data_IF_076682490372
#
_entry.id   IF_076682490372
#
_cell.length_a   1.000
_cell.length_b   1.000
_cell.length_c   1.000
_cell.angle_alpha   90.00
_cell.angle_beta   90.00
_cell.angle_gamma   90.00
#
_symmetry.space_group_name_H-M   'P 1'
#
loop_
_entity.id
_entity.type
_entity.pdbx_description
1 polymer ?
#
# COMPACT_ATOMS: atom_id res chain seq x y z
N UNK A 1 -6.90 -13.89 -2.41
CA UNK A 1 -5.39 -14.49 -1.46
C UNK A 1 -5.51 -15.85 -1.11
N UNK A 2 -6.38 -16.37 -0.43
CA UNK A 2 -6.93 -17.42 0.46
C UNK A 2 -7.11 -18.55 -0.28
N UNK A 3 -7.79 -18.22 -1.59
CA UNK A 3 -8.38 -19.43 -2.77
C UNK A 3 -7.15 -19.72 -3.27
N UNK A 4 -6.09 -18.80 -3.65
CA UNK A 4 -4.66 -18.83 -4.78
C UNK A 4 -4.12 -19.69 -3.78
N UNK A 5 -3.82 -19.63 -2.56
CA UNK A 5 -2.92 -20.30 -1.72
C UNK A 5 -3.44 -21.66 -1.66
N UNK A 6 -5.07 -21.82 -0.81
CA UNK A 6 -5.03 -23.56 -0.71
C UNK A 6 -5.09 -24.13 -2.39
N UNK A 7 -5.43 -23.66 -3.47
CA UNK A 7 -5.64 -23.99 -4.51
C UNK A 7 -4.30 -24.86 -4.79
N UNK A 8 -3.00 -23.90 -4.64
CA UNK A 8 -1.78 -24.44 -5.06
C UNK A 8 -1.20 -25.46 -3.84
N UNK A 9 -1.47 -25.22 -2.82
CA UNK A 9 -0.49 -25.83 -1.92
C UNK A 9 -1.52 -27.52 -1.85
N UNK A 10 -2.73 -27.34 -2.09
CA UNK A 10 -3.58 -28.52 -2.19
C UNK A 10 -3.02 -29.21 -3.35
N UNK A 11 -3.12 -28.77 -4.81
CA UNK A 11 -2.58 -28.79 -5.91
C UNK A 11 -0.72 -29.64 -6.27
N UNK A 12 -0.21 -29.21 -5.03
CA UNK A 12 1.08 -29.70 -4.73
C UNK A 12 1.50 -30.90 -3.74
N UNK A 13 0.55 -31.17 -3.35
CA UNK A 13 -0.33 -31.87 -2.09
C UNK A 13 -0.80 -33.42 -2.83
N UNK A 14 -1.88 -32.87 -4.22
CA UNK A 14 -1.94 -34.10 -4.77
C UNK A 14 -0.94 -34.69 -5.81
N UNK A 15 -0.07 -34.05 -6.44
CA UNK A 15 0.89 -34.50 -7.17
C UNK A 15 1.89 -35.22 -6.23
N UNK A 16 2.38 -34.68 -5.14
CA UNK A 16 2.86 -35.36 -5.04
C UNK A 16 2.44 -36.73 -4.15
N UNK A 17 0.98 -36.80 -3.28
CA UNK A 17 0.53 -38.45 -2.84
C UNK A 17 0.57 -39.15 -4.37
N UNK A 18 0.21 -38.72 -5.50
CA UNK A 18 0.20 -39.08 -6.89
C UNK A 18 0.79 -40.03 -7.28
N UNK A 19 2.22 -38.99 -7.32
CA UNK A 19 3.98 -39.49 -7.47
C UNK A 19 4.70 -41.07 -6.27
N UNK A 20 4.03 -40.69 -5.47
CA UNK A 20 4.29 -41.57 -4.62
C UNK A 20 3.35 -42.91 -4.33
N UNK A 21 2.53 -42.86 -4.72
CA UNK A 21 1.16 -43.71 -5.00
C UNK A 21 1.73 -44.63 -6.60
N UNK A 22 1.88 -44.04 -7.38
CA UNK A 22 3.06 -44.68 -8.76
C UNK A 22 4.61 -45.26 -8.15
N UNK A 23 5.01 -44.70 -7.22
CA UNK A 23 6.37 -45.03 -7.06
C UNK A 23 6.43 -46.28 -6.24
N UNK A 24 5.67 -46.16 -5.32
CA UNK A 24 5.54 -47.37 -4.21
C UNK A 24 4.25 -48.50 -5.20
N UNK A 25 3.48 -48.08 -6.30
CA UNK A 25 3.03 -49.39 -6.88
C UNK A 25 4.07 -50.26 -7.42
N UNK A 26 5.20 -48.88 -8.52
CA UNK A 26 6.47 -49.95 -9.06
C UNK A 26 7.05 -50.19 -8.28
N UNK A 27 7.46 -50.40 -7.27
CA UNK A 27 8.65 -51.08 -6.41
C UNK A 27 7.53 -51.89 -5.58
N UNK A 28 6.38 -52.31 -5.56
CA UNK A 28 5.74 -53.63 -5.01
C UNK A 28 4.85 -53.81 -6.35
N UNK A 29 5.57 -53.99 -7.56
CA UNK A 29 5.49 -54.81 -8.28
C UNK A 29 6.66 -55.69 -8.61
N UNK A 30 7.56 -54.68 -8.43
CA UNK A 30 9.14 -55.48 -8.62
C UNK A 30 9.30 -56.10 -7.87
N UNK A 31 9.38 -56.28 -6.14
CA UNK A 31 9.12 -56.95 -5.41
C UNK A 31 8.45 -58.30 -5.62
N UNK A 32 7.04 -58.26 -5.96
CA UNK A 32 6.52 -59.41 -5.85
C UNK A 32 6.81 -60.23 -7.17
N UNK A 33 7.03 -59.59 -7.93
CA UNK A 33 7.96 -60.12 -9.09
C UNK A 33 8.85 -61.08 -8.86
N UNK A 34 9.83 -60.36 -8.52
CA UNK A 34 11.50 -61.00 -7.45
C UNK A 34 10.78 -62.19 -6.70
N UNK A 35 9.93 -61.62 -5.99
CA UNK A 35 9.66 -63.16 -4.85
C UNK A 35 8.91 -63.99 -5.54
N UNK A 36 7.97 -63.73 -6.69
CA UNK A 36 7.60 -65.15 -7.39
C UNK A 36 8.25 -66.14 -8.21
N UNK A 37 9.50 -65.26 -8.88
CA UNK A 37 10.51 -65.84 -9.18
C UNK A 37 11.43 -66.39 -8.36
N UNK A 38 12.01 -66.02 -7.11
CA UNK A 38 12.56 -66.71 -6.36
C UNK A 38 11.59 -68.13 -5.54
N UNK A 39 10.53 -67.91 -5.20
CA UNK A 39 9.70 -69.23 -4.94
C UNK A 39 10.02 -70.36 -5.97
N UNK A 40 9.44 -70.21 -6.96
CA UNK A 40 9.60 -70.93 -8.15
C UNK A 40 11.38 -71.54 -8.65
N UNK A 41 12.06 -70.79 -8.29
CA UNK A 41 13.67 -71.50 -8.09
C UNK A 41 14.01 -72.16 -7.09
N UNK A 42 13.34 -71.97 -5.52
CA UNK A 42 13.96 -72.33 -4.63
C UNK A 42 13.18 -73.74 -4.75
N UNK A 43 11.96 -73.69 -4.86
CA UNK A 43 10.95 -75.24 -5.26
C UNK A 43 11.77 -76.14 -6.85
N UNK A 44 11.94 -75.77 -8.19
CA UNK A 44 12.92 -76.60 -8.50
C UNK A 44 14.28 -77.02 -8.13
N UNK A 45 14.86 -76.23 -6.86
CA UNK A 45 16.36 -76.19 -6.92
C UNK A 45 15.87 -77.56 -5.17
N UNK A 46 15.08 -77.04 -5.14
CA UNK A 46 14.22 -78.46 -3.68
C UNK A 46 14.68 -79.81 -4.40
N UNK A 47 13.21 -79.63 -5.33
CA UNK A 47 13.09 -81.11 -5.92
C UNK A 47 14.17 -81.74 -6.81
N UNK A 48 14.96 -81.16 -7.13
CA UNK A 48 16.00 -81.23 -8.09
C UNK A 48 16.88 -81.99 -6.88
N UNK A 49 17.61 -81.63 -5.71
CA UNK A 49 17.84 -82.16 -4.76
C UNK A 49 17.33 -83.34 -4.21
N UNK A 50 16.20 -83.46 -3.64
CA UNK A 50 15.50 -84.68 -3.80
C UNK A 50 15.37 -85.58 -4.32
N UNK A 51 15.41 -85.63 -5.71
CA UNK A 51 15.60 -86.31 -6.36
C UNK A 51 16.76 -86.86 -7.07
N UNK A 52 17.75 -86.15 -6.71
CA UNK A 52 19.05 -86.72 -7.29
C UNK A 52 19.06 -87.55 -5.42
N UNK A 53 18.90 -87.09 -4.75
CA UNK A 53 19.48 -88.04 -3.22
C UNK A 53 18.41 -88.92 -3.24
N UNK A 54 17.79 -89.67 -3.74
CA UNK A 54 16.54 -90.56 -4.20
C UNK A 54 17.51 -91.66 -4.85
N UNK A 55 18.35 -91.07 -5.92
CA UNK A 55 18.51 -91.52 -6.87
C UNK A 55 19.81 -92.44 -6.32
N UNK A 56 21.16 -91.57 -5.27
CA UNK A 56 22.20 -91.96 -4.46
C UNK A 56 21.27 -93.59 -3.89
N UNK A 57 20.34 -93.28 -3.10
CA UNK A 57 19.97 -94.16 -2.14
C UNK A 57 19.68 -95.51 -3.10
N UNK A 58 19.38 -95.24 -4.32
CA UNK A 58 18.90 -96.54 -5.27
C UNK A 58 17.16 -96.85 -5.35
N UNK A 59 16.45 -95.26 -4.92
CA UNK A 59 15.06 -95.49 -4.97
C UNK A 59 14.56 -95.17 -5.99
N UNK A 60 14.07 -96.16 -7.22
CA UNK A 60 13.08 -96.25 -8.30
C UNK A 60 11.99 -95.32 -8.27
N UNK A 61 12.17 -94.21 -8.28
CA UNK A 61 10.95 -93.62 -8.25
C UNK A 61 10.50 -91.99 -8.74
N UNK A 62 11.40 -91.39 -9.90
CA UNK A 62 11.56 -90.36 -10.10
C UNK A 62 10.36 -89.90 -10.26
N UNK A 63 9.41 -90.46 -11.34
CA UNK A 63 8.00 -90.02 -11.58
C UNK A 63 7.07 -89.74 -10.21
N UNK A 64 7.38 -90.73 -9.00
CA UNK A 64 6.25 -91.08 -8.05
C UNK A 64 6.83 -89.83 -7.16
N UNK A 65 7.93 -89.39 -6.88
CA UNK A 65 8.86 -87.52 -5.76
C UNK A 65 7.89 -86.66 -6.58
N UNK A 66 8.40 -86.82 -7.88
CA UNK A 66 7.86 -85.41 -8.76
C UNK A 66 6.20 -85.05 -8.59
N UNK A 67 5.79 -86.80 -8.48
CA UNK A 67 3.99 -86.33 -8.61
C UNK A 67 3.42 -86.64 -7.16
N UNK A 68 4.43 -86.80 -6.19
CA UNK A 68 4.26 -86.40 -4.62
C UNK A 68 3.90 -84.85 -4.28
N UNK A 69 4.98 -84.41 -4.78
CA UNK A 69 5.56 -82.61 -4.67
C UNK A 69 4.72 -82.27 -5.36
N UNK A 70 4.37 -82.45 -6.65
CA UNK A 70 3.32 -82.25 -7.53
C UNK A 70 1.73 -81.78 -7.06
N UNK A 71 1.43 -83.21 -6.71
CA UNK A 71 0.31 -82.64 -5.53
C UNK A 71 -0.09 -81.80 -4.39
N UNK A 72 0.97 -81.64 -3.94
CA UNK A 72 1.11 -80.60 -2.40
C UNK A 72 1.39 -79.29 -3.15
N UNK A 73 1.75 -78.41 -4.39
CA UNK A 73 1.98 -77.29 -4.32
C UNK A 73 1.16 -76.71 -5.41
N UNK A 74 1.42 -75.27 -5.30
CA UNK A 74 0.64 -74.07 -5.60
C UNK A 74 1.32 -74.06 -7.17
N UNK A 75 2.51 -74.46 -7.74
CA UNK A 75 2.95 -74.18 -8.61
C UNK A 75 2.70 -75.44 -9.69
N UNK A 76 2.51 -75.39 -11.27
CA UNK A 76 2.68 -76.49 -11.83
C UNK A 76 4.29 -77.30 -12.25
N UNK A 77 4.40 -78.27 -12.21
CA UNK A 77 5.29 -79.10 -12.14
C UNK A 77 5.44 -79.75 -13.60
N UNK A 78 6.50 -80.42 -14.05
CA UNK A 78 6.34 -80.90 -15.36
C UNK A 78 7.63 -81.17 -15.44
N UNK A 79 7.75 -82.55 -15.69
CA UNK A 79 8.93 -83.36 -15.41
C UNK A 79 9.11 -83.95 -17.34
N UNK A 80 10.22 -83.77 -18.02
CA UNK A 80 10.70 -84.18 -19.21
C UNK A 80 11.71 -84.75 -19.50
N UNK A 81 11.83 -85.96 -19.98
CA UNK A 81 13.05 -86.66 -20.93
C UNK A 81 14.04 -85.77 -21.98
N UNK A 82 14.85 -86.37 -21.60
CA UNK A 82 16.40 -85.61 -22.79
C UNK A 82 15.56 -85.52 -23.67
N UNK A 83 14.57 -86.27 -24.37
CA UNK A 83 14.01 -86.26 -26.18
C UNK A 83 12.96 -85.24 -25.81
N UNK A 84 12.64 -84.80 -24.97
CA UNK A 84 11.25 -83.61 -24.70
C UNK A 84 10.12 -84.46 -24.24
N UNK A 85 10.30 -85.56 -24.15
CA UNK A 85 8.86 -86.32 -23.79
C UNK A 85 8.31 -86.22 -22.53
N UNK A 86 7.14 -85.80 -21.94
CA UNK A 86 6.72 -85.32 -20.94
C UNK A 86 6.72 -86.61 -19.90
N UNK A 87 7.10 -86.56 -18.76
CA UNK A 87 7.54 -87.55 -18.10
C UNK A 87 6.05 -87.82 -16.46
N UNK A 88 6.13 -86.56 -16.06
CA UNK A 88 5.05 -86.14 -15.47
C UNK A 88 4.68 -84.74 -15.74
N UNK A 89 2.98 -84.44 -15.59
CA UNK A 89 2.44 -82.72 -15.49
C UNK A 89 1.62 -82.81 -13.80
N UNK A 90 1.91 -81.91 -13.17
CA UNK A 90 0.69 -81.88 -12.22
C UNK A 90 -0.72 -81.35 -12.48
N UNK A 91 -0.82 -81.00 -13.89
CA UNK A 91 -2.28 -80.28 -14.30
C UNK A 91 -2.43 -81.21 -15.58
N UNK A 92 -2.26 -81.45 -15.90
CA UNK A 92 -2.47 -81.97 -17.09
C UNK A 92 -2.13 -83.42 -17.69
N UNK A 93 -2.51 -84.70 -18.16
CA UNK A 93 -2.09 -86.03 -18.45
C UNK A 93 -0.74 -85.93 -19.75
N UNK A 94 0.45 -86.24 -19.24
CA UNK A 94 1.73 -86.45 -19.48
C UNK A 94 1.45 -87.52 -21.02
N UNK A 95 0.77 -87.99 -21.39
CA UNK A 95 0.27 -88.52 -22.61
C UNK A 95 -0.55 -87.84 -23.76
N UNK A 96 -0.94 -86.99 -23.12
CA UNK A 96 -2.21 -85.93 -24.24
C UNK A 96 -1.35 -84.85 -24.60
N UNK A 97 0.30 -84.60 -24.00
CA UNK A 97 0.96 -83.76 -24.17
C UNK A 97 1.79 -83.38 -25.56
N UNK A 98 2.00 -82.75 -25.99
CA UNK A 98 2.76 -82.47 -26.96
C UNK A 98 4.72 -82.36 -26.78
N UNK A 99 5.20 -82.52 -27.54
CA UNK A 99 6.64 -82.89 -27.36
C UNK A 99 7.17 -81.64 -26.54
N UNK A 100 7.88 -81.44 -25.50
CA UNK A 100 8.42 -80.00 -25.37
C UNK A 100 9.96 -79.62 -25.84
N UNK A 101 10.62 -80.53 -26.72
CA UNK A 101 11.95 -80.44 -27.01
C UNK A 101 12.20 -78.97 -27.75
N UNK A 102 11.00 -78.25 -28.31
CA UNK A 102 11.38 -77.16 -29.08
C UNK A 102 11.05 -75.62 -28.27
N UNK A 103 10.66 -76.28 -26.61
CA UNK A 103 10.28 -74.87 -26.00
C UNK A 103 11.50 -74.45 -25.29
N UNK A 104 11.57 -72.91 -25.81
CA UNK A 104 12.23 -72.29 -25.57
C UNK A 104 13.40 -72.75 -23.52
N UNK A 105 12.58 -73.09 -22.61
CA UNK A 105 13.00 -72.90 -21.43
C UNK A 105 13.29 -74.31 -21.42
N UNK A 106 13.11 -75.51 -22.31
CA UNK A 106 13.59 -76.86 -22.01
C UNK A 106 15.39 -76.71 -23.08
N UNK A 107 15.10 -75.81 -24.58
CA UNK A 107 16.61 -75.53 -25.09
C UNK A 107 17.51 -75.13 -23.91
N UNK A 108 16.90 -73.84 -23.13
CA UNK A 108 18.08 -73.35 -22.57
C UNK A 108 18.52 -73.93 -21.32
N UNK A 109 17.61 -74.55 -20.85
CA UNK A 109 17.92 -75.34 -19.19
C UNK A 109 19.11 -76.64 -20.02
N UNK A 110 18.47 -77.51 -20.96
CA UNK A 110 19.64 -78.47 -21.55
C UNK A 110 20.99 -78.18 -21.88
N UNK A 111 20.84 -76.74 -22.43
CA UNK A 111 22.18 -76.12 -23.15
C UNK A 111 23.12 -76.03 -21.83
N UNK A 112 22.63 -74.76 -20.57
CA UNK A 112 23.14 -73.66 -19.66
C UNK A 112 22.83 -74.91 -18.03
N UNK A 113 21.92 -75.75 -17.86
CA UNK A 113 21.74 -76.31 -16.96
C UNK A 113 20.67 -75.62 -16.42
N UNK A 114 19.79 -74.32 -16.36
CA UNK A 114 19.25 -73.75 -15.96
C UNK A 114 18.67 -72.24 -16.59
N UNK A 115 17.17 -72.21 -16.85
CA UNK A 115 16.68 -71.22 -17.37
C UNK A 115 15.68 -70.74 -16.76
N UNK A 116 15.39 -69.63 -16.52
CA UNK A 116 14.05 -68.64 -16.55
C UNK A 116 13.80 -67.95 -16.93
N UNK A 117 12.53 -67.67 -17.35
CA UNK A 117 11.76 -67.09 -18.47
C UNK A 117 10.35 -66.86 -17.76
N UNK A 118 10.08 -65.91 -18.88
CA UNK A 118 8.75 -65.35 -18.64
C UNK A 118 8.13 -65.42 -20.04
N UNK A 119 7.10 -66.32 -19.94
CA UNK A 119 6.32 -65.97 -21.20
C UNK A 119 4.95 -65.58 -20.91
N UNK A 120 4.03 -64.75 -21.90
CA UNK A 120 2.38 -64.07 -21.96
C UNK A 120 2.04 -64.90 -22.69
N UNK A 121 0.67 -65.95 -22.62
CA UNK A 121 -0.18 -66.54 -23.14
C UNK A 121 -1.20 -65.43 -24.11
N UNK A 122 -1.00 -64.98 -25.20
CA UNK A 122 -2.23 -64.07 -25.70
C UNK A 122 -3.44 -65.03 -25.86
N UNK A 123 -3.51 -65.76 -25.34
CA UNK A 123 -4.64 -66.78 -25.68
C UNK A 123 -5.52 -66.50 -24.35
N UNK A 124 -4.94 -66.48 -23.56
CA UNK A 124 -5.17 -66.58 -21.67
C UNK A 124 -4.75 -65.12 -21.01
N UNK A 125 -4.60 -64.33 -22.01
CA UNK A 125 -3.82 -62.86 -21.20
C UNK A 125 -3.30 -63.10 -19.99
N UNK A 126 -2.35 -64.45 -19.86
CA UNK A 126 -1.83 -64.07 -18.86
C UNK A 126 -0.08 -64.47 -18.82
N UNK A 127 0.41 -63.84 -18.06
CA UNK A 127 2.20 -64.21 -17.87
C UNK A 127 2.38 -65.80 -16.92
N UNK A 128 2.91 -66.50 -17.21
CA UNK A 128 3.50 -67.53 -16.63
C UNK A 128 5.05 -67.74 -16.43
N UNK A 129 5.50 -67.41 -15.22
CA UNK A 129 6.84 -67.40 -14.66
C UNK A 129 6.89 -68.87 -14.96
N UNK A 130 8.63 -69.05 -15.10
CA UNK A 130 9.15 -70.48 -15.88
C UNK A 130 10.28 -70.20 -14.77
N UNK A 131 10.57 -71.59 -14.61
CA UNK A 131 12.10 -72.49 -14.21
C UNK A 131 12.15 -73.47 -14.39
N UNK A 132 13.33 -73.53 -15.10
CA UNK A 132 13.57 -75.36 -15.56
C UNK A 132 14.88 -75.48 -15.21
N UNK A 133 15.17 -76.73 -14.61
CA UNK A 133 17.00 -77.06 -14.22
C UNK A 133 16.76 -78.22 -14.83
N UNK A 134 18.04 -78.67 -15.20
CA UNK A 134 18.68 -80.15 -15.74
C UNK A 134 19.03 -81.12 -14.55
N UNK A 135 18.47 -82.15 -14.78
CA UNK A 135 18.74 -83.39 -13.64
C UNK A 135 20.34 -83.77 -14.21
N UNK A 136 20.89 -84.29 -13.22
CA UNK A 136 22.26 -85.46 -14.00
C UNK A 136 21.70 -86.52 -15.01
N UNK A 137 20.85 -86.84 -14.96
CA UNK A 137 20.59 -87.83 -16.00
C UNK A 137 20.09 -87.53 -17.09
N UNK A 138 20.19 -86.04 -17.36
CA UNK A 138 19.42 -85.21 -18.85
C UNK A 138 18.24 -85.20 -18.62
N UNK A 139 17.02 -85.37 -17.64
CA UNK A 139 15.79 -84.94 -17.43
C UNK A 139 16.30 -83.26 -16.83
N UNK A 140 14.92 -83.15 -17.00
CA UNK A 140 14.75 -81.32 -17.21
C UNK A 140 13.37 -81.16 -16.45
N UNK A 141 13.22 -80.53 -15.31
CA UNK A 141 12.50 -80.34 -14.04
C UNK A 141 11.97 -78.74 -14.41
N UNK A 142 10.70 -78.47 -15.15
CA UNK A 142 10.64 -77.30 -14.81
C UNK A 142 9.24 -76.86 -13.91
N UNK A 143 9.09 -75.68 -13.35
CA UNK A 143 8.28 -75.28 -12.09
C UNK A 143 7.61 -74.16 -12.93
N UNK A 144 6.16 -74.14 -12.62
CA UNK A 144 5.94 -72.67 -13.19
C UNK A 144 4.65 -72.31 -12.55
N UNK A 145 4.36 -71.50 -12.70
CA UNK A 145 3.10 -70.34 -12.01
C UNK A 145 2.85 -69.23 -12.31
N UNK A 146 1.32 -69.05 -13.12
CA UNK A 146 1.01 -68.48 -13.88
C UNK A 146 0.23 -67.16 -12.98
N UNK A 147 0.16 -65.85 -13.72
CA UNK A 147 -0.33 -64.60 -13.32
C UNK A 147 -1.27 -64.71 -12.69
N UNK A 148 -2.21 -64.94 -12.28
CA UNK A 148 -3.41 -64.92 -11.72
C UNK A 148 -3.63 -64.80 -10.19
N UNK A 149 -2.20 -65.40 -9.49
CA UNK A 149 -1.82 -65.06 -8.05
C UNK A 149 -1.35 -63.66 -7.55
N UNK A 150 -0.40 -63.57 -8.49
CA UNK A 150 0.32 -62.57 -8.27
C UNK A 150 -0.75 -61.39 -8.97
N UNK A 151 -1.49 -60.92 -9.99
CA UNK A 151 -2.52 -60.24 -10.20
C UNK A 151 -3.25 -59.89 -9.59
N UNK A 152 -3.42 -60.87 -8.31
CA UNK A 152 -5.23 -60.42 -7.00
C UNK A 152 -3.90 -60.48 -5.76
N UNK A 153 -2.53 -60.37 -5.76
CA UNK A 153 -2.00 -59.94 -4.32
C UNK A 153 -1.72 -58.24 -4.64
N UNK A 154 -1.40 -58.38 -5.77
CA UNK A 154 -1.01 -57.01 -6.06
C UNK A 154 -1.85 -56.36 -6.10
N UNK A 155 -3.67 -56.47 -6.40
CA UNK A 155 -4.39 -55.41 -6.47
C UNK A 155 -5.11 -55.31 -4.80
N UNK A 156 -4.92 -55.91 -3.94
CA UNK A 156 -5.15 -56.24 -3.08
C UNK A 156 -4.43 -55.19 -2.10
N UNK A 157 -2.97 -55.50 -2.52
CA UNK A 157 -2.05 -54.28 -1.60
C UNK A 157 -1.82 -52.78 -2.24
N UNK A 158 -2.50 -52.87 -3.71
CA UNK A 158 -2.53 -51.03 -4.35
C UNK A 158 -3.81 -50.92 -3.71
N UNK A 159 -4.90 -51.75 -3.79
CA UNK A 159 -5.87 -50.84 -2.90
C UNK A 159 -5.98 -50.29 -1.42
N UNK A 160 -5.30 -50.89 -0.76
CA UNK A 160 -5.11 -50.64 0.62
C UNK A 160 -4.06 -49.55 0.63
N UNK A 161 -2.29 -49.48 -0.13
CA UNK A 161 -2.00 -48.34 -0.17
C UNK A 161 -3.07 -46.91 -1.03
N UNK A 162 -3.62 -47.37 -1.62
CA UNK A 162 -4.86 -46.51 -2.37
C UNK A 162 -5.50 -45.89 -1.05
N UNK A 163 -6.29 -46.73 -0.31
CA UNK A 163 -7.18 -45.98 0.75
C UNK A 163 -6.24 -45.27 1.91
N UNK A 164 -4.78 -45.58 2.06
CA UNK A 164 -4.34 -45.04 3.05
C UNK A 164 -3.57 -43.60 2.00
N UNK A 165 -3.43 -43.54 1.43
CA UNK A 165 -2.89 -42.21 0.42
C UNK A 165 -3.86 -41.42 0.35
N UNK A 166 -5.10 -41.96 0.29
CA UNK A 166 -6.52 -40.86 0.16
C UNK A 166 -6.62 -40.55 1.74
N UNK A 167 -6.88 -41.01 2.26
CA UNK A 167 -6.66 -40.50 3.66
C UNK A 167 -5.77 -39.52 4.13
N UNK A 168 -4.64 -39.75 3.69
CA UNK A 168 -3.57 -38.98 4.34
C UNK A 168 -3.48 -37.56 3.72
N UNK A 169 -4.42 -37.63 2.24
CA UNK A 169 -4.70 -36.73 1.43
C UNK A 169 -5.60 -35.81 2.34
N UNK A 170 -6.67 -36.09 2.37
CA UNK A 170 -8.01 -35.62 3.00
C UNK A 170 -7.43 -35.01 4.52
N UNK A 171 -6.72 -35.71 4.91
CA UNK A 171 -6.10 -34.95 6.21
C UNK A 171 -5.20 -33.78 5.87
N UNK A 172 -4.43 -33.55 5.14
CA UNK A 172 -3.13 -32.99 4.73
C UNK A 172 -3.93 -31.62 4.19
N UNK A 173 -5.23 -31.69 3.81
CA UNK A 173 -6.04 -30.84 2.44
C UNK A 173 -6.84 -30.23 3.92
N UNK A 174 -7.17 -30.66 4.61
CA UNK A 174 -8.04 -30.52 5.77
C UNK A 174 -7.50 -29.48 6.92
N UNK A 175 -5.94 -29.76 7.33
CA UNK A 175 -4.79 -29.11 8.10
C UNK A 175 -4.34 -27.96 6.96
N UNK A 176 -4.50 -28.15 6.04
CA UNK A 176 -4.04 -27.09 5.06
C UNK A 176 -5.35 -25.73 5.33
N UNK A 177 -6.25 -26.07 4.99
CA UNK A 177 -7.50 -25.52 5.28
C UNK A 177 -7.65 -24.41 6.62
N UNK A 178 -7.42 -25.42 7.91
CA UNK A 178 -7.49 -24.78 9.14
C UNK A 178 -6.37 -24.03 9.19
N UNK A 179 -5.28 -24.52 9.07
CA UNK A 179 -4.22 -23.49 9.28
C UNK A 179 -3.94 -22.07 8.49
N UNK A 180 -4.39 -22.00 7.02
CA UNK A 180 -4.73 -21.40 6.26
C UNK A 180 -5.77 -19.66 6.42
N UNK A 181 -7.05 -20.84 7.43
CA UNK A 181 -8.18 -19.87 7.85
C UNK A 181 -7.85 -18.95 9.03
N UNK A 182 -6.88 -20.00 10.34
CA UNK A 182 -6.30 -19.07 11.23
C UNK A 182 -5.33 -18.23 10.77
N UNK A 183 -4.55 -18.45 9.92
CA UNK A 183 -3.53 -17.14 9.57
C UNK A 183 -4.16 -15.95 8.69
N UNK A 184 -5.27 -16.19 8.21
CA UNK A 184 -6.10 -14.94 7.52
C UNK A 184 -6.90 -14.56 8.25
N UNK A 185 -8.14 -14.86 8.92
CA UNK A 185 -9.17 -14.82 9.75
C UNK A 185 -8.96 -12.94 10.36
N UNK A 186 -7.22 -12.80 11.03
CA UNK A 186 -7.19 -11.90 12.34
C UNK A 186 -6.47 -10.88 11.14
N UNK A 187 -5.89 -11.05 9.52
CA UNK A 187 -5.22 -10.23 9.14
C UNK A 187 -6.35 -9.66 8.34
N UNK A 188 -7.72 -10.12 8.18
CA UNK A 188 -8.62 -9.72 7.44
C UNK A 188 -9.66 -8.77 8.39
N UNK A 189 -9.34 -8.66 9.83
CA UNK A 189 -10.18 -8.14 10.99
C UNK A 189 -9.20 -6.83 11.20
N UNK A 190 -8.44 -6.32 10.58
CA UNK A 190 -7.17 -5.63 10.90
C UNK A 190 -7.89 -4.00 10.83
N UNK A 191 -7.88 -3.34 11.86
CA UNK A 191 -8.18 -2.40 12.32
C UNK A 191 -7.11 -1.47 11.47
N UNK A 192 -7.61 -0.83 10.34
CA UNK A 192 -6.92 0.04 9.41
C UNK A 192 -6.68 1.51 9.83
N UNK A 193 -7.70 2.59 10.53
CA UNK A 193 -7.68 3.69 11.40
C UNK A 193 -6.37 3.77 12.13
N UNK A 194 -6.41 2.58 12.74
CA UNK A 194 -5.99 2.18 14.36
C UNK A 194 -5.04 1.01 14.19
N UNK A 195 -4.12 1.12 13.24
CA UNK A 195 -3.41 -0.31 12.61
C UNK A 195 -2.20 -0.68 14.17
N UNK A 196 -2.07 -0.26 15.07
CA UNK A 196 -1.15 -0.13 16.05
C UNK A 196 -1.88 -0.86 17.32
N UNK A 197 -3.17 -0.62 17.31
CA UNK A 197 -4.21 -1.71 18.30
C UNK A 197 -3.76 -2.76 18.17
N UNK A 198 -4.17 -3.33 17.30
CA UNK A 198 -4.30 -4.35 16.84
C UNK A 198 -2.98 -5.53 16.72
N UNK A 199 -2.32 -5.08 17.00
CA UNK A 199 -0.84 -5.88 16.45
C UNK A 199 -0.64 -7.35 16.43
N UNK A 200 -1.31 -8.19 15.76
CA UNK A 200 -1.62 -10.06 15.70
C UNK A 200 -0.26 -10.79 14.97
N UNK A 201 0.89 -9.97 14.65
CA UNK A 201 2.52 -10.57 14.21
C UNK A 201 2.77 -9.65 14.20
N UNK A 202 4.33 -9.72 15.36
CA UNK A 202 5.26 -8.92 15.39
C UNK A 202 6.03 -8.32 14.31
N UNK A 203 5.92 -9.23 13.01
CA UNK A 203 6.06 -8.99 12.01
C UNK A 203 5.63 -8.04 10.68
N UNK A 204 4.64 -7.68 10.99
CA UNK A 204 3.99 -6.70 10.65
C UNK A 204 4.06 -5.55 11.50
N UNK A 205 4.58 -5.58 12.67
CA UNK A 205 4.59 -3.74 12.93
C UNK A 205 5.22 -3.19 12.38
N UNK A 206 6.05 -3.54 11.75
CA UNK A 206 7.22 -2.04 10.55
C UNK A 206 6.28 -1.40 9.60
N UNK A 207 5.28 -2.56 9.12
CA UNK A 207 4.32 -2.01 7.75
C UNK A 207 2.93 -1.19 8.36
N UNK A 208 2.62 -1.94 9.68
CA UNK A 208 1.88 -0.83 10.31
C UNK A 208 1.67 0.47 11.14
N UNK A 209 3.07 0.05 11.38
CA UNK A 209 3.61 1.61 11.80
C UNK A 209 3.85 2.67 11.00
N UNK A 210 4.41 2.10 9.48
CA UNK A 210 4.06 3.05 8.73
C UNK A 210 2.82 3.72 8.03
N UNK A 211 1.66 2.41 8.00
CA UNK A 211 0.72 2.82 7.55
C UNK A 211 -0.11 4.36 8.77
N UNK A 212 0.12 3.43 10.14
CA UNK A 212 -0.32 4.97 10.90
C UNK A 212 0.36 5.78 10.78
N UNK A 213 1.44 6.34 10.43
CA UNK A 213 1.89 7.67 9.95
C UNK A 213 1.58 8.07 9.17
N UNK A 214 1.26 7.14 7.61
CA UNK A 214 0.73 7.91 6.70
C UNK A 214 -0.82 8.42 7.23
N UNK A 215 -1.66 7.40 7.86
CA UNK A 215 -2.56 8.16 8.59
C UNK A 215 -2.70 9.49 9.45
N UNK A 216 -1.85 9.27 9.92
CA UNK A 216 -1.48 10.67 10.94
C UNK A 216 -1.11 11.82 9.95
N UNK A 217 -0.41 11.50 9.34
CA UNK A 217 0.25 12.65 8.34
C UNK A 217 -1.35 12.88 7.20
N UNK A 218 -2.04 12.63 6.81
CA UNK A 218 -3.33 12.87 6.07
C UNK A 218 -4.39 13.58 6.80
N UNK A 219 -4.58 12.68 8.05
CA UNK A 219 -5.24 13.38 8.80
C UNK A 219 -4.63 14.88 9.51
N UNK A 220 -3.64 14.86 9.48
CA UNK A 220 -3.09 16.49 9.71
C UNK A 220 -3.26 17.25 8.15
N UNK A 221 -2.87 16.64 7.55
CA UNK A 221 -3.13 17.42 5.89
C UNK A 221 -4.63 18.06 5.73
N UNK A 222 -5.45 17.15 6.30
CA UNK A 222 -7.40 17.33 6.00
C UNK A 222 -7.29 18.24 6.98
N UNK A 223 -6.90 18.66 7.87
CA UNK A 223 -7.54 19.72 9.04
C UNK A 223 -7.13 21.03 8.47
N UNK A 224 -5.49 21.05 7.62
CA UNK A 224 -5.05 22.23 7.38
C UNK A 224 -6.02 22.62 6.10
N UNK A 225 -6.14 21.87 5.09
CA UNK A 225 -7.07 22.01 4.08
C UNK A 225 -8.32 22.56 4.72
N UNK A 226 -8.86 22.12 5.62
CA UNK A 226 -10.20 22.22 5.85
C UNK A 226 -10.05 23.77 6.43
N UNK A 227 -8.93 23.89 7.46
CA UNK A 227 -9.00 25.31 8.28
C UNK A 227 -8.49 26.82 6.99
N UNK A 228 -7.74 26.32 5.88
CA UNK A 228 -7.67 26.89 4.62
C UNK A 228 -8.82 27.28 3.90
N UNK A 229 -9.82 26.06 3.93
CA UNK A 229 -11.23 26.12 2.95
C UNK A 229 -12.40 27.11 4.01
N UNK A 230 -12.17 26.83 5.23
CA UNK A 230 -12.39 27.95 5.99
C UNK A 230 -12.34 29.39 5.89
N UNK A 231 -11.31 29.92 6.16
CA UNK A 231 -10.36 30.85 5.72
C UNK A 231 -10.89 31.49 4.58
N UNK A 232 -11.00 30.82 3.59
CA UNK A 232 -11.42 31.18 2.38
C UNK A 232 -12.88 31.75 2.07
N UNK A 233 -13.49 30.79 2.72
CA UNK A 233 -14.95 30.95 2.62
C UNK A 233 -15.09 32.25 2.97
N UNK A 234 -15.05 32.54 4.41
CA UNK A 234 -15.26 34.01 4.91
C UNK A 234 -14.86 34.84 4.50
N UNK A 235 -13.92 34.76 3.84
CA UNK A 235 -13.05 36.01 2.89
C UNK A 235 -14.19 36.23 1.98
N UNK A 236 -14.71 35.59 1.24
CA UNK A 236 -15.59 34.97 0.04
C UNK A 236 -17.11 35.97 0.74
N UNK A 237 -17.17 35.59 1.94
CA UNK A 237 -18.27 36.04 2.01
C UNK A 237 -17.97 37.81 2.70
N UNK A 238 -16.75 37.51 3.28
CA UNK A 238 -16.78 39.60 3.89
C UNK A 238 -16.28 40.30 2.74
N UNK A 239 -15.90 39.72 1.83
CA UNK A 239 -15.81 40.74 -0.27
C UNK A 239 -17.00 41.04 -0.35
N UNK A 240 -17.78 40.07 -0.53
CA UNK A 240 -19.65 39.90 -0.80
C UNK A 240 -20.48 41.41 0.13
N UNK A 241 -19.88 41.17 0.90
CA UNK A 241 -20.47 41.56 2.20
C UNK A 241 -20.18 43.32 1.99
N UNK A 242 -18.88 43.33 1.74
CA UNK A 242 -18.60 44.82 1.83
C UNK A 242 -18.11 45.58 0.80
N UNK A 243 -18.65 44.79 -0.65
CA UNK A 243 -18.97 45.22 -1.86
C UNK A 243 -20.13 45.71 -2.01
N UNK A 244 -20.90 44.84 -1.43
CA UNK A 244 -22.96 45.39 -1.32
C UNK A 244 -22.96 46.60 -1.00
N UNK A 245 -22.39 46.73 0.19
CA UNK A 245 -22.79 47.56 0.77
C UNK A 245 -23.00 49.30 0.17
N UNK A 246 -21.66 49.84 0.00
CA UNK A 246 -21.38 50.65 -0.58
C UNK A 246 -22.19 51.09 -1.86
N UNK A 247 -22.19 49.62 -2.96
CA UNK A 247 -22.68 49.71 -4.39
C UNK A 247 -24.44 50.12 -3.94
N UNK A 248 -25.19 49.54 -2.84
CA UNK A 248 -26.25 49.59 -2.72
C UNK A 248 -26.92 51.21 -2.05
N UNK A 249 -25.99 51.63 -1.23
CA UNK A 249 -25.65 53.33 -1.12
C UNK A 249 -25.63 54.04 -2.80
N UNK A 250 -24.37 53.68 -3.14
CA UNK A 250 -24.55 54.12 -4.84
C UNK A 250 -26.25 54.67 -5.70
N UNK A 251 -26.73 53.14 -5.57
CA UNK A 251 -28.09 52.95 -6.52
C UNK A 251 -28.88 53.65 -6.13
N UNK A 252 -29.36 53.56 -4.79
CA UNK A 252 -29.81 54.40 -3.24
C UNK A 252 -30.13 55.49 -3.81
N UNK A 253 -28.52 56.18 -3.31
CA UNK A 253 -28.71 57.69 -3.81
C UNK A 253 -28.88 58.39 -5.64
N UNK A 254 -28.59 57.52 -6.55
CA UNK A 254 -28.77 57.54 -7.64
C UNK A 254 -30.53 57.70 -8.07
N UNK A 255 -31.41 56.58 -7.58
CA UNK A 255 -32.30 56.03 -7.86
C UNK A 255 -33.31 57.44 -7.41
N UNK A 256 -33.04 57.86 -6.04
CA UNK A 256 -33.78 59.35 -5.04
C UNK A 256 -33.56 60.80 -6.07
N UNK A 257 -32.49 60.69 -6.86
CA UNK A 257 -32.16 61.44 -7.93
C UNK A 257 -32.84 61.52 -8.94
N UNK A 258 -32.69 60.23 -9.66
CA UNK A 258 -33.66 59.91 -10.98
C UNK A 258 -34.77 60.29 -10.65
N UNK A 259 -35.60 59.74 -9.93
CA UNK A 259 -37.06 59.92 -9.66
C UNK A 259 -37.68 61.47 -9.03
N UNK A 260 -36.44 62.58 -9.22
CA UNK A 260 -36.88 63.91 -8.57
C UNK A 260 -37.26 64.25 -6.80
N UNK A 261 -37.00 63.51 -6.22
CA UNK A 261 -36.82 63.24 -4.96
C UNK A 261 -36.14 63.95 -3.79
N UNK A 262 -34.95 64.45 -4.82
CA UNK A 262 -33.51 65.80 -4.11
C UNK A 262 -33.66 66.95 -4.38
N UNK A 263 -34.35 68.32 -3.23
CA UNK A 263 -34.34 69.47 -3.74
C UNK A 263 -33.37 69.71 -4.83
N UNK A 264 -33.37 70.73 -5.15
CA UNK A 264 -32.05 71.10 -6.28
C UNK A 264 -30.74 71.75 -5.87
N UNK A 265 -30.77 71.92 -4.30
CA UNK A 265 -30.14 72.52 -3.60
C UNK A 265 -29.63 71.24 -2.94
N UNK A 266 -29.86 70.45 -3.01
CA UNK A 266 -29.06 69.25 -2.08
C UNK A 266 -28.53 68.42 -3.54
N UNK A 267 -28.69 68.49 -4.66
CA UNK A 267 -27.90 67.49 -6.03
C UNK A 267 -26.61 67.54 -5.22
N UNK A 268 -26.00 68.57 -5.24
CA UNK A 268 -24.41 68.30 -4.69
C UNK A 268 -23.81 67.43 -3.88
N UNK A 269 -24.63 67.78 -2.82
CA UNK A 269 -24.49 66.37 -1.75
C UNK A 269 -24.35 64.84 -1.54
N UNK A 270 -25.48 64.89 -2.96
CA UNK A 270 -26.00 63.35 -3.14
C UNK A 270 -24.76 63.24 -4.68
N UNK A 271 -24.53 63.80 -4.97
CA UNK A 271 -23.47 63.49 -5.93
C UNK A 271 -22.10 63.33 -5.47
N UNK A 272 -21.94 64.09 -3.95
CA UNK A 272 -20.61 63.74 -3.25
C UNK A 272 -21.04 62.88 -2.46
N UNK A 273 -22.09 62.01 -2.25
CA UNK A 273 -21.92 60.92 -1.32
C UNK A 273 -21.95 60.14 -2.46
N UNK A 274 -22.55 59.86 -3.45
CA UNK A 274 -22.39 59.07 -4.83
C UNK A 274 -20.67 59.04 -5.14
N UNK A 275 -20.15 59.84 -4.83
CA UNK A 275 -18.63 59.91 -5.24
C UNK A 275 -17.31 59.33 -4.38
N UNK A 276 -17.96 59.72 -3.58
CA UNK A 276 -17.52 59.20 -2.26
C UNK A 276 -17.43 57.58 -2.03
N UNK A 277 -18.86 57.13 -1.88
CA UNK A 277 -18.73 55.51 -1.76
C UNK A 277 -18.10 54.82 -3.19
N UNK A 278 -18.46 55.52 -4.15
CA UNK A 278 -17.54 55.22 -6.00
C UNK A 278 -15.98 54.95 -5.13
N UNK A 279 -15.50 55.90 -4.90
CA UNK A 279 -14.36 55.98 -4.11
C UNK A 279 -13.77 55.06 -2.85
N UNK A 280 -14.49 54.66 -2.69
CA UNK A 280 -14.09 53.55 -1.55
C UNK A 280 -14.34 52.32 -1.96
N UNK A 281 -15.20 52.38 -3.02
CA UNK A 281 -15.50 50.81 -3.42
C UNK A 281 -14.33 50.19 -4.51
N UNK A 282 -13.52 51.14 -5.28
CA UNK A 282 -12.38 51.72 -6.34
C UNK A 282 -11.40 51.12 -5.22
N UNK A 283 -11.00 51.60 -4.10
CA UNK A 283 -9.90 51.26 -3.23
C UNK A 283 -10.45 49.63 -2.28
N UNK A 284 -11.07 49.52 -2.50
CA UNK A 284 -11.51 48.67 -1.45
C UNK A 284 -11.52 47.01 -2.97
N UNK A 285 -11.58 47.08 -4.22
CA UNK A 285 -12.00 46.56 -5.14
C UNK A 285 -9.66 46.12 -5.27
N UNK A 286 -8.99 47.30 -5.36
CA UNK A 286 -7.57 47.73 -5.56
C UNK A 286 -7.13 46.61 -4.42
N UNK A 287 -7.38 46.52 -3.21
CA UNK A 287 -6.66 46.06 -1.98
C UNK A 287 -7.31 44.69 -1.93
N UNK A 288 -8.05 44.58 -2.49
CA UNK A 288 -8.58 43.11 -2.69
C UNK A 288 -7.75 42.22 -4.01
N UNK A 289 -7.62 42.99 -5.03
CA UNK A 289 -6.65 42.57 -6.48
C UNK A 289 -5.42 42.48 -5.51
N UNK A 290 -4.56 43.25 -4.56
CA UNK A 290 -3.33 43.41 -4.09
C UNK A 290 -3.39 41.94 -3.53
N UNK A 291 -4.09 41.88 -2.37
CA UNK A 291 -4.04 40.49 -1.64
C UNK A 291 -3.85 39.26 -2.36
N UNK A 292 -4.88 39.32 -3.17
CA UNK A 292 -5.05 38.21 -4.42
C UNK A 292 -3.38 37.61 -5.11
N UNK A 293 -3.37 38.82 -5.40
CA UNK A 293 -1.49 38.71 -5.64
C UNK A 293 -0.57 38.18 -4.94
N UNK A 294 -0.74 38.47 -3.80
CA UNK A 294 0.25 38.25 -2.67
C UNK A 294 0.13 36.71 -2.32
N UNK A 295 -0.78 36.13 -2.12
CA UNK A 295 -1.12 34.97 -2.19
C UNK A 295 -0.90 34.28 -3.16
N UNK A 296 -0.71 34.53 -3.92
CA UNK A 296 -0.81 33.72 -5.40
C UNK A 296 1.08 33.34 -5.99
N UNK A 297 1.70 34.68 -5.29
CA UNK A 297 2.88 35.14 -5.96
C UNK A 297 4.36 34.89 -5.06
N UNK A 298 3.91 34.00 -3.80
CA UNK A 298 5.14 34.35 -2.78
C UNK A 298 6.51 34.10 -2.85
N UNK A 299 6.65 33.29 -4.56
CA UNK A 299 7.91 32.80 -4.67
C UNK A 299 8.42 33.13 -5.69
N UNK A 300 7.89 34.65 -7.10
CA UNK A 300 8.48 35.10 -7.58
C UNK A 300 8.33 36.84 -7.88
N UNK A 301 8.68 37.23 -6.60
CA UNK A 301 9.07 38.47 -6.24
C UNK A 301 10.14 39.30 -6.88
N UNK A 302 10.26 40.62 -7.62
CA UNK A 302 11.53 40.91 -7.40
C UNK A 302 12.05 41.80 -6.34
N UNK A 303 12.86 40.90 -6.07
CA UNK A 303 13.90 41.71 -4.21
C UNK A 303 14.79 42.81 -4.75
N UNK A 304 14.64 43.97 -4.50
CA UNK A 304 15.91 44.68 -4.94
C UNK A 304 16.27 45.42 -3.65
N UNK A 305 17.63 46.47 -4.09
CA UNK A 305 17.74 46.93 -3.05
C UNK A 305 17.01 48.81 -3.13
N UNK A 306 16.05 48.96 -1.77
CA UNK A 306 15.32 50.00 -1.79
C UNK A 306 15.83 50.89 -0.52
N UNK A 307 16.18 52.14 -0.38
CA UNK A 307 16.27 53.15 0.16
C UNK A 307 14.87 53.37 1.08
N UNK A 308 14.82 52.73 2.46
CA UNK A 308 13.77 53.33 3.47
C UNK A 308 13.57 54.38 3.77
N UNK A 309 14.79 55.04 4.11
CA UNK A 309 14.92 56.28 4.70
C UNK A 309 13.73 57.46 3.20
N UNK A 310 14.22 57.29 2.40
CA UNK A 310 13.96 58.01 1.05
C UNK A 310 12.43 57.93 0.68
N UNK A 311 12.31 56.28 1.12
CA UNK A 311 10.33 55.79 0.99
C UNK A 311 9.77 56.33 2.25
N UNK A 312 10.19 56.47 3.46
CA UNK A 312 9.69 57.05 4.64
C UNK A 312 9.14 58.69 4.35
N UNK A 313 9.67 59.33 3.80
CA UNK A 313 10.00 60.61 3.71
C UNK A 313 8.64 61.03 2.39
N UNK A 314 8.68 60.20 1.00
CA UNK A 314 7.77 59.82 0.60
C UNK A 314 6.82 60.08 1.27
N UNK A 315 6.22 58.59 1.57
CA UNK A 315 4.93 58.01 2.80
C UNK A 315 4.66 59.53 3.24
N UNK A 316 5.27 59.95 4.19
CA UNK A 316 5.16 61.27 4.75
C UNK A 316 4.39 62.40 4.36
N UNK A 317 5.05 62.81 2.86
CA UNK A 317 5.29 63.71 2.17
C UNK A 317 3.51 63.45 1.48
N UNK A 318 3.51 62.55 1.09
CA UNK A 318 2.03 62.09 0.34
C UNK A 318 0.52 61.97 1.51
N UNK A 319 1.29 62.47 2.78
CA UNK A 319 0.60 62.37 4.00
C UNK A 319 -0.29 63.69 4.50
N UNK A 320 1.34 64.74 3.97
CA UNK A 320 0.96 66.30 4.56
C UNK A 320 -0.39 66.57 4.40
N UNK A 321 -0.81 66.51 3.41
CA UNK A 321 -2.30 67.22 3.55
C UNK A 321 -3.73 66.80 3.95
N UNK A 322 -3.56 65.49 4.73
CA UNK A 322 -4.43 64.80 5.56
C UNK A 322 -3.91 65.44 6.92
N UNK A 323 -2.58 65.19 6.92
CA UNK A 323 -1.95 66.09 8.46
C UNK A 323 -2.77 67.15 8.73
N UNK A 324 -2.32 68.12 7.52
CA UNK A 324 -2.33 69.81 7.33
C UNK A 324 -4.06 69.83 7.79
N UNK A 325 -5.35 69.06 7.26
CA UNK A 325 -6.38 69.12 7.51
C UNK A 325 -7.00 69.25 8.94
N UNK A 326 -6.24 68.00 9.53
CA UNK A 326 -6.67 67.88 10.87
C UNK A 326 -5.63 68.57 11.85
N UNK A 327 -4.46 68.99 11.30
CA UNK A 327 -3.57 70.05 12.24
C UNK A 327 -2.72 69.00 13.45
N UNK A 328 -2.36 67.80 12.30
CA UNK A 328 -1.40 66.92 12.87
C UNK A 328 -0.27 67.30 12.99
N UNK A 329 1.28 67.26 13.32
CA UNK A 329 1.71 67.34 13.49
C UNK A 329 2.87 66.15 12.94
N UNK A 330 3.38 65.72 11.47
CA UNK A 330 4.26 64.71 11.48
C UNK A 330 5.61 65.32 11.82
N UNK A 331 6.13 64.25 12.43
CA UNK A 331 7.77 63.97 12.66
C UNK A 331 8.11 62.93 11.84
N UNK A 332 9.34 63.07 11.53
CA UNK A 332 10.50 62.20 11.09
C UNK A 332 11.53 62.23 12.23
N UNK A 333 11.87 61.15 12.43
CA UNK A 333 13.35 60.69 13.01
C UNK A 333 14.17 60.07 12.27
N UNK A 334 15.30 59.68 11.87
CA UNK A 334 16.28 58.88 11.67
C UNK A 334 17.09 58.93 10.54
N UNK A 335 17.97 58.36 10.04
CA UNK A 335 18.96 58.56 8.92
C UNK A 335 18.02 59.02 7.46
N UNK A 336 18.42 59.80 6.54
CA UNK A 336 17.76 59.77 5.18
C UNK A 336 18.10 58.61 4.44
N UNK A 337 19.04 57.81 4.50
CA UNK A 337 19.57 56.92 4.19
C UNK A 337 19.53 55.42 4.75
N UNK A 338 19.08 54.69 4.30
CA UNK A 338 18.97 52.96 4.53
C UNK A 338 18.34 52.02 3.73
N UNK A 339 19.30 51.19 3.54
CA UNK A 339 18.95 50.78 2.43
C UNK A 339 18.74 48.79 2.92
N UNK A 340 17.60 48.29 2.50
CA UNK A 340 17.18 47.11 2.51
C UNK A 340 16.74 46.49 1.48
N UNK A 341 17.14 44.97 1.38
CA UNK A 341 16.76 43.81 0.38
C UNK A 341 15.34 43.62 0.33
N UNK A 342 14.64 44.12 -0.70
CA UNK A 342 12.96 43.95 -0.60
C UNK A 342 11.80 44.53 -1.43
N UNK A 343 11.08 43.75 -1.84
CA UNK A 343 10.27 44.21 -2.85
C UNK A 343 9.44 45.99 -2.46
N UNK A 344 9.87 46.94 -3.21
CA UNK A 344 9.53 48.27 -2.76
C UNK A 344 8.22 48.67 -3.27
N UNK A 345 7.52 47.97 -4.09
CA UNK A 345 5.73 48.01 -3.85
C UNK A 345 5.34 47.65 -2.17
N UNK A 346 5.58 46.24 -1.78
CA UNK A 346 5.45 45.63 -0.84
C UNK A 346 5.94 46.71 0.54
N UNK A 347 7.12 47.42 0.54
CA UNK A 347 7.74 48.06 1.60
C UNK A 347 6.99 49.90 1.55
N UNK A 348 6.55 49.86 0.35
CA UNK A 348 5.87 51.11 0.58
C UNK A 348 4.35 51.15 1.12
N UNK A 349 3.96 49.55 0.95
CA UNK A 349 2.40 49.53 1.08
C UNK A 349 2.56 49.14 2.73
N UNK A 350 3.77 48.60 3.77
CA UNK A 350 3.68 48.56 4.87
C UNK A 350 3.66 49.91 5.77
N UNK A 351 4.22 50.85 4.96
CA UNK A 351 4.93 52.49 5.36
C UNK A 351 4.22 53.08 5.40
N UNK A 352 2.94 53.14 3.85
CA UNK A 352 1.95 53.64 3.72
C UNK A 352 0.71 53.50 4.57
N UNK A 353 0.64 51.98 5.01
CA UNK A 353 -0.63 51.63 5.19
C UNK A 353 -0.72 52.39 6.91
N UNK A 354 0.70 51.65 8.00
CA UNK A 354 0.54 52.30 8.88
C UNK A 354 1.00 53.47 9.02
N UNK A 355 1.39 54.45 8.23
CA UNK A 355 1.39 55.73 8.98
C UNK A 355 -0.37 56.66 9.10
N UNK A 356 -0.85 55.76 7.41
CA UNK A 356 -2.44 56.40 7.52
C UNK A 356 -3.40 56.03 8.78
N UNK A 357 -3.29 55.33 8.87
CA UNK A 357 -3.89 54.76 9.93
C UNK A 357 -3.26 55.44 11.14
N UNK A 358 -2.30 55.80 11.57
CA UNK A 358 -1.73 56.52 12.29
C UNK A 358 -2.42 58.26 12.74
N UNK A 359 -2.82 58.90 11.16
CA UNK A 359 -3.54 60.10 10.55
C UNK A 359 -4.57 60.04 10.92
N UNK A 360 -5.05 58.92 10.45
CA UNK A 360 -6.47 59.00 10.77
C UNK A 360 -7.47 58.55 11.81
N UNK A 361 -6.72 58.09 12.88
CA UNK A 361 -6.77 57.70 14.10
C UNK A 361 -6.25 58.58 15.24
N UNK A 362 -6.07 59.30 14.92
CA UNK A 362 -5.31 60.63 15.60
C UNK A 362 -6.52 61.59 15.39
N UNK A 363 -6.54 62.13 16.77
CA UNK A 363 -7.46 63.46 16.48
C UNK A 363 -6.84 65.12 16.47
N UNK A 364 -7.52 65.79 16.16
CA UNK A 364 -7.34 67.20 15.75
C UNK A 364 -6.25 67.52 16.79
N UNK A 365 -4.86 68.70 15.99
CA UNK A 365 -3.70 69.00 16.96
C UNK A 365 -3.04 67.78 17.64
N UNK A 366 -3.24 66.18 16.77
CA UNK A 366 -2.36 65.53 17.46
C UNK A 366 -1.03 65.43 16.59
N UNK A 367 -0.44 64.09 16.68
CA UNK A 367 1.26 64.14 17.05
C UNK A 367 1.57 62.81 15.99
N UNK A 368 1.85 62.59 14.85
CA UNK A 368 2.56 60.86 14.55
C UNK A 368 3.99 61.30 14.08
N UNK A 369 4.44 60.12 15.37
CA UNK A 369 5.98 60.42 14.68
C UNK A 369 6.60 58.74 14.20
N UNK A 370 7.14 59.24 13.07
CA UNK A 370 8.22 57.88 12.29
C UNK A 370 10.10 57.96 12.72
N UNK A 371 9.77 57.25 13.41
CA UNK A 371 11.56 56.52 13.98
C UNK A 371 12.18 55.80 12.76
N UNK A 372 13.07 55.63 12.41
CA UNK A 372 14.07 55.05 11.42
C UNK A 372 15.37 54.83 11.92
N UNK A 373 15.70 53.36 12.41
CA UNK A 373 16.90 53.34 13.54
C UNK A 373 17.65 52.02 13.09
N UNK A 374 19.15 51.60 12.93
CA UNK A 374 19.31 50.54 12.74
C UNK A 374 19.78 50.21 14.41
N UNK A 375 19.38 48.54 14.49
CA UNK A 375 19.93 47.85 15.48
C UNK A 375 21.08 46.97 15.78
N UNK A 376 21.42 46.27 16.86
CA UNK A 376 21.93 44.76 16.69
C UNK A 376 20.96 43.74 15.86
N UNK A 377 19.96 43.52 16.03
CA UNK A 377 18.98 42.78 15.22
C UNK A 377 18.44 43.13 14.37
N UNK A 378 18.60 44.47 13.21
CA UNK A 378 17.90 44.59 11.90
C UNK A 378 17.71 46.14 12.19
N UNK A 379 17.32 46.51 11.34
CA UNK A 379 16.61 47.37 10.32
C UNK A 379 14.93 48.10 11.31
N UNK A 380 14.42 48.88 12.21
CA UNK A 380 13.34 48.93 13.00
C UNK A 380 13.01 50.37 12.54
N UNK A 381 11.89 50.26 11.94
CA UNK A 381 10.98 51.22 11.45
C UNK A 381 9.78 51.01 12.13
N UNK A 382 9.02 52.57 13.04
CA UNK A 382 8.28 52.73 13.77
C UNK A 382 7.00 53.88 13.71
N UNK A 383 5.83 53.54 13.74
CA UNK A 383 4.98 54.43 13.86
C UNK A 383 4.18 54.74 14.60
N UNK A 384 4.53 56.33 15.78
CA UNK A 384 3.73 56.13 16.72
C UNK A 384 2.83 57.41 16.95
N UNK A 385 1.44 57.43 17.35
CA UNK A 385 0.93 58.29 17.29
C UNK A 385 0.09 58.50 19.02
N UNK A 386 -0.73 59.46 19.34
CA UNK A 386 -1.75 59.71 20.44
C UNK A 386 -2.97 59.99 20.39
N UNK A 387 -3.22 58.98 19.32
CA UNK A 387 -4.70 58.95 18.64
C UNK A 387 -5.78 58.09 20.19
N UNK A 388 -6.20 57.36 19.51
CA UNK A 388 -7.66 56.78 20.00
C UNK A 388 -7.11 55.82 20.64
N UNK A 389 -6.11 55.06 20.38
CA UNK A 389 -5.25 53.94 20.60
C UNK A 389 -6.15 52.39 20.60
N UNK A 390 -5.64 51.18 20.22
CA UNK A 390 -6.33 49.83 20.76
C UNK A 390 -6.26 49.22 22.17
N UNK A 391 -7.13 48.56 22.28
CA UNK A 391 -7.84 47.89 23.11
C UNK A 391 -6.76 46.51 23.37
N UNK A 392 -6.37 45.82 24.15
CA UNK A 392 -5.70 44.65 24.45
C UNK A 392 -6.13 43.90 23.38
N UNK A 393 -7.46 43.43 24.07
CA UNK A 393 -7.99 42.14 22.89
C UNK A 393 -8.58 42.68 21.51
N UNK A 394 -7.84 43.60 21.25
CA UNK A 394 -8.31 43.53 19.41
C UNK A 394 -6.86 43.73 18.92
N UNK A 395 -5.79 43.65 19.60
CA UNK A 395 -4.57 43.89 19.09
C UNK A 395 -3.83 43.23 18.13
N UNK A 396 -4.12 41.84 18.42
CA UNK A 396 -3.84 40.64 17.58
C UNK A 396 -5.01 40.73 16.69
N UNK A 397 -6.06 40.88 16.44
CA UNK A 397 -7.09 40.72 15.53
C UNK A 397 -7.27 41.88 14.42
N UNK A 398 -6.55 43.13 15.09
CA UNK A 398 -6.38 44.28 14.08
C UNK A 398 -5.51 44.01 12.65
N UNK A 399 -4.97 42.73 12.73
CA UNK A 399 -4.32 42.03 11.19
C UNK A 399 -5.34 41.10 10.69
N UNK A 400 -6.75 40.56 11.27
CA UNK A 400 -7.31 39.85 10.05
C UNK A 400 -7.81 40.44 9.47
N UNK A 401 -8.65 39.95 8.04
CA UNK A 401 -9.24 40.88 6.93
C UNK A 401 -10.36 41.27 6.94
N UNK A 402 -10.97 42.30 6.85
CA UNK A 402 -11.90 42.70 6.96
C UNK A 402 -12.25 43.10 8.90
N UNK A 403 -11.28 43.01 9.53
CA UNK A 403 -11.36 43.37 10.98
C UNK A 403 -11.55 44.84 11.44
N UNK A 404 -12.38 45.05 12.29
CA UNK A 404 -12.58 46.66 12.61
C UNK A 404 -12.56 46.55 14.04
N UNK A 405 -12.16 47.58 14.92
CA UNK A 405 -12.60 48.04 16.45
C UNK A 405 -14.15 48.05 16.65
N UNK A 406 -14.54 49.10 15.71
CA UNK A 406 -15.70 49.68 15.44
C UNK A 406 -16.33 49.80 14.17
N UNK A 407 -17.24 49.41 14.05
CA UNK A 407 -18.56 49.49 12.81
C UNK A 407 -19.16 50.62 12.74
N UNK A 408 -19.39 51.13 13.33
CA UNK A 408 -20.24 52.91 13.90
C UNK A 408 -19.35 53.77 13.25
N UNK A 409 -18.01 53.79 14.17
CA UNK A 409 -17.86 54.92 13.76
C UNK A 409 -16.54 55.07 12.65
N UNK A 410 -16.49 53.90 12.07
CA UNK A 410 -15.36 53.75 10.93
C UNK A 410 -16.00 54.37 9.22
N UNK A 411 -17.24 54.54 9.48
CA UNK A 411 -18.15 54.64 8.27
C UNK A 411 -17.91 56.19 7.89
N UNK A 412 -17.01 57.36 8.87
CA UNK A 412 -16.73 58.19 8.26
C UNK A 412 -15.27 58.37 8.34
N UNK A 413 -14.62 57.09 8.68
CA UNK A 413 -12.96 57.23 8.14
C UNK A 413 -12.44 56.44 6.96
N UNK A 414 -13.89 56.08 6.11
CA UNK A 414 -13.30 55.07 5.18
C UNK A 414 -12.45 53.64 5.14
N UNK A 415 -12.32 53.19 6.49
CA UNK A 415 -11.04 52.14 6.19
C UNK A 415 -11.86 50.78 5.58
N UNK A 416 -11.16 49.89 5.07
CA UNK A 416 -11.52 48.75 4.23
C UNK A 416 -11.18 47.82 5.02
N UNK A 417 -10.44 47.87 6.11
CA UNK A 417 -10.06 46.38 7.16
C UNK A 417 -8.94 45.81 6.57
N UNK A 418 -8.48 45.58 5.19
CA UNK A 418 -7.71 45.15 4.59
C UNK A 418 -6.51 45.87 4.61
N UNK A 419 -5.58 47.09 4.92
CA UNK A 419 -4.66 47.84 4.94
C UNK A 419 -3.53 47.08 5.87
N UNK A 420 -4.10 46.74 7.33
CA UNK A 420 -3.25 46.11 8.07
C UNK A 420 -3.05 44.52 7.59
N UNK A 421 -3.67 43.84 7.16
CA UNK A 421 -3.63 42.59 6.79
C UNK A 421 -2.76 42.55 5.59
N UNK A 422 -2.90 43.41 4.62
CA UNK A 422 -1.82 43.35 3.66
C UNK A 422 -0.38 43.74 4.36
N UNK A 423 -0.16 44.68 5.40
CA UNK A 423 0.86 45.15 6.13
C UNK A 423 1.19 43.83 6.98
N UNK A 424 0.66 42.58 7.35
CA UNK A 424 1.45 41.16 7.74
C UNK A 424 1.60 40.42 7.05
N UNK A 425 0.97 40.56 5.73
CA UNK A 425 1.51 39.33 4.35
C UNK A 425 2.83 40.30 3.88
N UNK A 426 2.75 41.30 3.66
CA UNK A 426 4.10 42.24 2.69
C UNK A 426 5.38 41.90 4.35
N UNK A 427 5.13 41.89 5.51
CA UNK A 427 5.98 41.90 6.79
C UNK A 427 6.34 40.39 6.53
N UNK A 428 5.59 39.49 6.32
CA UNK A 428 5.88 38.13 6.20
C UNK A 428 6.61 37.31 5.24
N UNK A 429 6.52 38.32 3.54
CA UNK A 429 7.33 38.24 2.43
C UNK A 429 8.43 38.72 3.18
N UNK A 430 9.02 39.97 3.80
CA UNK A 430 10.36 40.25 3.94
C UNK A 430 10.60 39.77 5.32
N UNK A 431 10.18 38.77 6.16
CA UNK A 431 10.64 38.22 7.10
C UNK A 431 10.78 38.66 7.91
N UNK A 432 9.96 40.22 8.17
CA UNK A 432 10.13 41.14 9.08
C UNK A 432 8.79 40.94 10.37
N UNK A 433 8.96 41.43 11.66
CA UNK A 433 8.51 40.90 12.70
C UNK A 433 7.44 42.31 12.95
N UNK A 434 6.43 42.20 13.05
CA UNK A 434 5.64 43.24 13.92
C UNK A 434 5.45 43.19 14.86
N UNK A 435 5.32 44.22 15.84
CA UNK A 435 4.32 44.84 17.34
C UNK A 435 4.43 46.12 17.57
N UNK A 436 3.06 45.95 17.91
CA UNK A 436 1.85 46.54 18.63
C UNK A 436 1.93 46.97 19.93
N UNK A 437 2.30 48.39 20.25
CA UNK A 437 1.89 48.86 21.85
C UNK A 437 1.22 49.42 21.92
N UNK A 438 -0.01 49.59 22.54
CA UNK A 438 -1.17 50.53 22.33
C UNK A 438 -1.75 50.50 23.65
N UNK A 439 -2.75 51.14 24.00
CA UNK A 439 -3.32 51.86 25.10
C UNK A 439 -3.98 52.79 24.92
N UNK A 440 -5.62 52.37 25.32
CA UNK A 440 -6.84 53.59 24.63
C UNK A 440 -6.87 54.32 25.48
N UNK A 441 -6.66 55.67 24.30
CA UNK A 441 -6.65 56.59 25.15
C UNK A 441 -5.35 57.77 24.99
N UNK A 442 -4.49 56.88 25.07
CA UNK A 442 -2.67 57.17 24.85
C UNK A 442 -2.31 57.36 23.65
N UNK A 443 -2.62 56.41 22.77
CA UNK A 443 -1.79 56.25 21.44
C UNK A 443 -1.79 55.21 21.03
N UNK A 444 -1.20 54.56 19.97
CA UNK A 444 -0.85 53.52 19.52
C UNK A 444 0.98 53.66 19.12
N UNK A 445 1.58 52.44 19.03
CA UNK A 445 3.20 52.18 18.56
C UNK A 445 2.74 51.06 17.64
N UNK A 446 3.17 50.69 16.15
CA UNK A 446 3.53 49.78 15.38
C UNK A 446 4.89 50.08 14.67
N UNK A 447 5.59 49.00 14.95
CA UNK A 447 7.14 48.87 15.10
C UNK A 447 6.94 47.55 13.72
N UNK A 448 8.15 47.56 13.47
CA UNK A 448 8.11 46.52 12.49
C UNK A 448 9.62 46.29 12.37
N UNK A 449 10.63 45.13 12.50
CA UNK A 449 11.70 44.54 12.48
C UNK A 449 11.82 44.07 11.22
N UNK A 450 13.04 44.80 10.31
CA UNK A 450 13.65 43.63 9.53
C UNK A 450 14.72 43.17 9.95
N UNK A 451 15.18 41.96 9.87
CA UNK A 451 16.71 40.81 10.13
C UNK A 451 16.82 41.70 9.15
N UNK A 452 18.50 41.25 9.60
CA UNK A 452 20.12 41.90 8.88
C UNK A 452 20.15 40.29 8.35
N UNK A 453 20.13 40.30 6.66
CA UNK A 453 20.79 39.19 5.82
C UNK A 453 21.73 38.89 6.60
N UNK A 454 22.42 37.59 7.07
CA UNK A 454 23.77 37.24 7.60
C UNK A 454 24.23 36.97 6.36
#
# INVERSE_FOLDING_TARGET
>A
MRRKMLKNASFLVIVAVFLSFVTASLVMYEKVRDAVKGSIRDEAEYVRTLMEAARETGASGDVYLVSTVGQTTANRITLVDSAGKVLYDSEEDPETMENHASRPEFIEARENGSCEMVRYSETLSRQTFYYAVRLDNGEILRVARTTDSVFKTLFSGTLILGVVLLLVLLFTIYIITVQTNKIMEPINELDLEHPLNNVIYEEMRPLLGRLDEQNRQIARQMEELKEAGEVRREFSANVSHELKTPLMSISGYAEIMENGLVRPEDIPEFAGRIHHEATRLKTLVEDIIELSKLDENSGKLPFETVDIGEMSQEVLKNLEHQAEKKKINLIFTGEDTRNIRGVYRLLYEIFYNLADNAVKYTGECGRVHVDLRETPVGIVWSVEDNGIGIAKEDQERIFERFYRVDKSHSRGTGGTGLGLSIVKHAALVHQAKIRVESEVGKGTKITVVFQKEN
#
